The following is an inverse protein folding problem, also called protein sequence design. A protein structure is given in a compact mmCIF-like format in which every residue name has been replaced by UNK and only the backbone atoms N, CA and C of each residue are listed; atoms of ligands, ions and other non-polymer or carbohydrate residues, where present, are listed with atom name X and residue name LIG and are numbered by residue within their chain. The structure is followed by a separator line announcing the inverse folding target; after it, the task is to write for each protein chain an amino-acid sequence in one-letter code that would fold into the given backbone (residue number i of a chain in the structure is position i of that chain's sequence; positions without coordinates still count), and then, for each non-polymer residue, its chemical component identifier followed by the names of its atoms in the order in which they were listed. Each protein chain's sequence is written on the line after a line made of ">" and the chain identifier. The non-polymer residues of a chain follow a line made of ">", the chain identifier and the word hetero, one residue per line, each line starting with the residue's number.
data_IF_488462706562
#
_entry.id   IF_488462706562
#
_cell.length_a   1.000
_cell.length_b   1.000
_cell.length_c   1.000
_cell.angle_alpha   90.00
_cell.angle_beta   90.00
_cell.angle_gamma   90.00
#
_symmetry.space_group_name_H-M   'P 1'
#
loop_
_entity.id
_entity.type
_entity.pdbx_description
1 polymer ?
#
# COMPACT_ATOMS: atom_id res chain seq x y z
N UNK A 1 -27.37 0.61 -10.94
CA UNK A 1 -26.42 -0.06 -9.91
C UNK A 1 -25.79 1.08 -9.62
N UNK A 2 -25.98 2.28 -9.03
CA UNK A 2 -24.82 3.29 -8.51
C UNK A 2 -24.80 3.30 -6.89
N UNK A 3 -23.56 3.59 -6.40
CA UNK A 3 -23.24 3.89 -4.85
C UNK A 3 -21.96 3.74 -4.58
N UNK A 4 -20.94 4.41 -4.46
CA UNK A 4 -21.12 5.35 -3.62
C UNK A 4 -19.50 6.34 -3.99
N UNK A 5 -19.80 7.30 -4.50
CA UNK A 5 -18.98 8.67 -4.59
C UNK A 5 -18.83 9.07 -3.22
N UNK A 6 -17.94 8.73 -2.21
CA UNK A 6 -17.08 9.40 -1.29
C UNK A 6 -16.58 10.74 -1.40
N UNK A 7 -17.85 12.28 -1.07
CA UNK A 7 -17.12 13.11 -1.21
C UNK A 7 -16.01 13.32 -0.03
N UNK A 8 -15.16 13.35 -0.20
CA UNK A 8 -13.93 13.14 1.33
C UNK A 8 -13.78 14.67 1.55
N UNK A 9 -13.93 15.17 2.24
CA UNK A 9 -13.96 16.42 2.88
C UNK A 9 -11.99 16.53 3.26
N UNK A 10 -11.37 17.99 2.82
CA UNK A 10 -9.96 18.03 2.72
C UNK A 10 -9.73 18.55 4.29
N UNK A 11 -9.57 17.26 5.29
CA UNK A 11 -8.87 17.99 6.47
C UNK A 11 -6.99 17.49 6.13
N UNK A 12 -5.70 17.90 6.77
CA UNK A 12 -4.83 17.44 6.39
C UNK A 12 -4.49 16.29 7.31
N UNK A 13 -5.40 15.98 8.02
CA UNK A 13 -4.92 14.66 9.01
C UNK A 13 -5.90 13.19 8.25
N UNK A 14 -6.91 13.45 7.61
CA UNK A 14 -7.22 12.90 6.23
C UNK A 14 -6.89 12.39 5.07
N UNK A 15 -6.10 13.45 4.84
CA UNK A 15 -4.92 12.89 3.94
C UNK A 15 -4.34 11.62 4.19
N UNK A 16 -4.03 11.66 5.27
CA UNK A 16 -2.71 10.20 5.78
C UNK A 16 -3.37 9.11 5.89
N UNK A 17 -4.51 9.20 6.33
CA UNK A 17 -5.55 8.09 6.52
C UNK A 17 -6.37 7.82 5.23
N UNK A 18 -6.72 8.57 4.60
CA UNK A 18 -7.09 8.17 3.39
C UNK A 18 -6.06 7.68 2.12
N UNK A 19 -4.96 8.09 2.08
CA UNK A 19 -3.89 7.30 1.74
C UNK A 19 -3.53 6.40 2.19
N UNK A 20 -3.04 5.90 3.32
CA UNK A 20 -3.56 4.44 4.11
C UNK A 20 -4.45 3.54 3.32
N UNK A 21 -5.77 3.84 3.41
CA UNK A 21 -6.69 3.05 3.18
C UNK A 21 -6.65 2.61 1.70
N UNK A 22 -6.33 3.52 0.36
CA UNK A 22 -5.78 3.54 -1.03
C UNK A 22 -5.29 2.44 -0.83
N UNK A 23 -3.56 2.55 -0.16
CA UNK A 23 -2.94 1.78 -0.42
C UNK A 23 -3.04 0.34 0.05
N UNK A 24 -4.01 -0.08 0.96
CA UNK A 24 -4.66 -0.98 1.52
C UNK A 24 -5.43 -1.63 1.02
N UNK A 25 -6.21 -1.15 0.38
CA UNK A 25 -7.17 -1.53 -0.46
C UNK A 25 -7.58 -1.32 -2.08
N UNK A 26 -5.53 -1.20 -2.31
CA UNK A 26 -5.53 -1.38 -3.76
C UNK A 26 -5.57 -2.65 -4.36
N UNK A 27 -6.64 -2.94 -5.85
CA UNK A 27 -6.43 -3.93 -6.02
C UNK A 27 -5.02 -4.65 -6.94
N UNK A 28 -4.07 -3.71 -6.53
CA UNK A 28 -2.38 -4.43 -7.50
C UNK A 28 -1.86 -4.64 -5.90
N UNK A 29 -0.92 -5.02 -6.21
CA UNK A 29 0.66 -5.09 -5.40
C UNK A 29 1.07 -4.01 -5.21
N UNK A 30 1.69 -2.98 -3.95
CA UNK A 30 2.25 -1.54 -4.26
C UNK A 30 3.72 -2.22 -3.09
N UNK A 31 5.03 -2.41 -3.52
CA UNK A 31 6.27 -2.14 -2.43
C UNK A 31 6.71 -1.08 -2.62
N UNK A 32 6.86 -0.57 -1.75
CA UNK A 32 7.98 0.77 -1.77
C UNK A 32 9.52 0.56 -1.06
N UNK A 33 10.90 0.64 -2.21
CA UNK A 33 12.17 0.20 -1.73
C UNK A 33 13.07 2.04 -1.14
N UNK A 34 13.81 2.20 -0.64
CA UNK A 34 14.54 2.89 -0.11
C UNK A 34 15.81 2.96 -1.77
N UNK A 35 16.37 4.15 -1.33
CA UNK A 35 17.05 4.45 -2.73
C UNK A 35 18.45 3.17 -2.94
N UNK A 36 18.60 2.21 -2.12
CA UNK A 36 19.79 1.25 -2.62
C UNK A 36 18.75 -0.04 -2.17
N UNK A 37 17.44 0.03 -2.75
CA UNK A 37 16.73 -0.77 -3.86
C UNK A 37 15.98 -2.12 -2.25
N UNK A 38 16.20 -1.80 -0.72
CA UNK A 38 16.05 -2.13 -0.08
C UNK A 38 14.39 -2.54 -0.03
N UNK A 39 13.65 -3.22 0.34
CA UNK A 39 11.82 -2.89 0.55
C UNK A 39 11.72 -2.49 1.84
N UNK A 40 11.21 -1.62 2.02
CA UNK A 40 10.06 -0.52 3.00
C UNK A 40 9.38 -0.87 3.76
N UNK A 41 8.19 -1.07 2.67
CA UNK A 41 6.76 -1.43 2.83
C UNK A 41 6.56 -2.27 1.22
N UNK A 42 5.28 -2.71 1.72
CA UNK A 42 4.41 -3.85 1.20
C UNK A 42 3.03 -3.79 1.63
N UNK A 43 1.98 -3.77 0.64
CA UNK A 43 0.69 -3.81 0.95
C UNK A 43 0.44 -5.16 0.88
N UNK A 44 -1.06 -5.71 1.69
CA UNK A 44 -1.40 -7.07 1.95
C UNK A 44 -1.57 -7.36 0.42
N UNK A 45 -2.38 -6.82 -0.63
CA UNK A 45 -2.33 -6.92 -2.16
C UNK A 45 -0.96 -7.49 -2.82
N UNK A 46 0.12 -7.17 -2.36
CA UNK A 46 1.31 -7.75 -2.92
C UNK A 46 2.20 -8.77 -2.26
N UNK A 47 1.33 -9.48 -0.79
CA UNK A 47 1.73 -10.12 -0.07
C UNK A 47 0.98 -11.08 -0.99
N UNK A 48 -0.31 -10.73 -1.04
CA UNK A 48 -0.93 -12.38 -1.70
C UNK A 48 -0.85 -12.39 -3.23
N UNK A 49 -0.40 -11.72 -3.89
CA UNK A 49 0.25 -11.99 -5.43
C UNK A 49 1.63 -12.43 -5.40
N UNK A 50 2.51 -12.24 -4.28
CA UNK A 50 3.54 -12.76 -4.16
C UNK A 50 3.68 -14.03 -3.35
N UNK A 51 2.58 -14.50 -2.84
CA UNK A 51 2.70 -15.88 -2.07
C UNK A 51 3.60 -15.37 -0.19
N UNK A 52 4.10 -14.03 -0.23
CA UNK A 52 5.32 -14.08 0.53
C UNK A 52 4.38 -12.86 1.86
N UNK A 53 4.85 -13.02 3.18
CA UNK A 53 4.07 -12.51 3.99
C UNK A 53 5.41 -10.90 3.98
N UNK A 54 5.07 -9.83 4.24
CA UNK A 54 5.97 -8.90 4.26
C UNK A 54 7.07 -8.49 5.28
N UNK A 55 6.93 -9.26 6.22
CA UNK A 55 7.68 -9.85 7.66
C UNK A 55 9.00 -10.52 6.60
N UNK A 56 8.99 -11.39 5.55
CA UNK A 56 10.20 -11.93 5.08
C UNK A 56 10.62 -11.17 3.70
N UNK A 57 9.74 -9.79 3.07
CA UNK A 57 10.25 -8.66 1.93
C UNK A 57 10.93 -7.61 2.46
N UNK A 58 10.36 -7.33 3.81
CA UNK A 58 11.12 -5.67 4.55
C UNK A 58 12.50 -6.62 4.52
N UNK A 59 12.94 -5.10 3.97
CA UNK A 59 14.92 -5.52 4.47
C UNK A 59 15.48 -5.97 3.31
N UNK A 60 15.04 -6.96 2.47
CA UNK A 60 15.53 -7.73 1.37
C UNK A 60 15.79 -6.90 -0.08
N UNK A 61 16.44 -6.80 -0.85
CA UNK A 61 16.37 -6.59 -2.51
C UNK A 61 15.08 -6.49 -3.22
N UNK A 62 14.74 -5.85 -3.60
CA UNK A 62 14.09 -5.12 -4.42
C UNK A 62 13.97 -6.22 -5.84
N UNK A 63 15.19 -5.78 -6.70
CA UNK A 63 15.58 -6.55 -7.49
C UNK A 63 16.03 -7.87 -7.79
#
# INVERSE_FOLDING_TARGET
>A
MFRKLLAMKTDKTFSNQALADIVAEAPCGILLADPNGRVIFVNKTAEKILGVPAENLLGQDAA
#
